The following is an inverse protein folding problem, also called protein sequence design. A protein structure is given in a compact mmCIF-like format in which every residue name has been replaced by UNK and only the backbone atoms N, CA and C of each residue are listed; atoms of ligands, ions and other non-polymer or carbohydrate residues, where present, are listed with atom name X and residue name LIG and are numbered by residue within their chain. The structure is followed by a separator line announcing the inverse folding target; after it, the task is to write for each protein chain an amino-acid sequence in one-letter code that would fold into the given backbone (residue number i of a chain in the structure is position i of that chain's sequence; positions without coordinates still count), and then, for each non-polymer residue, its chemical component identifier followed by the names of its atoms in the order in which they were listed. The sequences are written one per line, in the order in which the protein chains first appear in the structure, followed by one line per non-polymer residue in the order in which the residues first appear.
data_IF_800420149395
#
_entry.id   IF_800420149395
#
_cell.length_a   1.000
_cell.length_b   1.000
_cell.length_c   1.000
_cell.angle_alpha   90.00
_cell.angle_beta   90.00
_cell.angle_gamma   90.00
#
_symmetry.space_group_name_H-M   'P 1'
#
loop_
_entity.id
_entity.type
_entity.pdbx_description
1 polymer ?
#
# COMPACT_ATOMS: atom_id res chain seq x y z
N UNK A 1 -39.98 -11.54 48.61
CA UNK A 1 -40.18 -10.47 47.76
C UNK A 1 -39.60 -9.27 47.39
N UNK A 2 -39.18 -8.35 48.90
CA UNK A 2 -38.16 -7.30 48.61
C UNK A 2 -36.76 -8.12 47.85
N UNK A 3 -36.46 -9.35 48.47
CA UNK A 3 -34.91 -9.56 48.04
C UNK A 3 -34.64 -9.57 46.67
N UNK A 4 -36.21 -9.88 46.29
CA UNK A 4 -36.13 -10.69 44.33
C UNK A 4 -36.13 -9.43 43.91
N UNK A 5 -36.97 -8.48 44.34
CA UNK A 5 -37.00 -7.57 43.46
C UNK A 5 -35.71 -6.53 43.59
N UNK A 6 -34.77 -6.61 44.56
CA UNK A 6 -33.95 -5.93 44.04
C UNK A 6 -32.75 -6.59 43.69
N UNK A 7 -32.67 -7.56 43.33
CA UNK A 7 -31.72 -8.34 42.90
C UNK A 7 -32.02 -8.03 41.17
N UNK A 8 -33.30 -8.30 40.68
CA UNK A 8 -33.96 -7.66 39.06
C UNK A 8 -33.28 -6.34 39.10
N UNK A 9 -33.54 -5.56 40.15
CA UNK A 9 -33.06 -4.41 39.81
C UNK A 9 -31.66 -3.91 39.16
N UNK A 10 -30.92 -4.88 40.41
CA UNK A 10 -29.54 -4.42 40.12
C UNK A 10 -29.08 -5.24 39.23
N UNK A 11 -29.78 -6.55 38.59
CA UNK A 11 -29.12 -7.23 36.98
C UNK A 11 -29.88 -6.32 35.95
N UNK A 12 -30.88 -5.70 35.92
CA UNK A 12 -31.31 -4.20 35.01
C UNK A 12 -30.44 -3.32 34.79
N UNK A 13 -29.98 -2.58 36.24
CA UNK A 13 -28.68 -1.61 36.23
C UNK A 13 -27.49 -2.15 35.82
N UNK A 14 -27.22 -3.54 35.89
CA UNK A 14 -26.30 -3.96 35.07
C UNK A 14 -25.95 -3.83 33.62
N UNK A 15 -27.00 -4.52 33.46
CA UNK A 15 -27.29 -4.75 31.95
C UNK A 15 -27.09 -3.45 31.07
N UNK A 16 -28.14 -2.71 31.67
CA UNK A 16 -28.12 -0.84 31.12
C UNK A 16 -26.86 -0.16 31.23
N UNK A 17 -25.66 -0.73 31.81
CA UNK A 17 -24.26 0.17 32.26
C UNK A 17 -23.00 -0.61 31.28
N UNK A 18 -23.48 -1.76 30.64
CA UNK A 18 -22.83 -2.31 29.47
C UNK A 18 -22.90 -1.58 28.46
N UNK A 19 -22.38 0.04 28.28
CA UNK A 19 -22.11 0.45 27.25
C UNK A 19 -21.11 -0.34 26.12
N UNK A 20 -21.16 -0.30 25.24
CA UNK A 20 -20.20 -0.92 24.26
C UNK A 20 -19.06 -0.45 24.24
N UNK A 21 -17.97 -1.02 24.53
CA UNK A 21 -16.66 -0.60 24.78
C UNK A 21 -15.91 -0.53 23.01
N UNK A 22 -16.20 1.18 23.39
CA UNK A 22 -15.56 1.67 21.70
C UNK A 22 -14.04 1.69 22.10
N UNK A 23 -13.39 0.37 21.18
CA UNK A 23 -12.05 0.59 20.99
C UNK A 23 -12.05 1.72 19.79
N UNK A 24 -11.97 3.18 20.08
CA UNK A 24 -11.78 4.04 19.49
C UNK A 24 -10.17 3.94 18.73
N UNK A 25 -10.23 3.20 17.63
CA UNK A 25 -8.60 3.32 16.38
C UNK A 25 -8.83 4.42 16.69
N UNK A 26 -7.91 5.00 16.51
CA UNK A 26 -7.69 6.55 16.26
C UNK A 26 -7.00 6.47 14.92
N UNK A 27 -7.97 7.48 13.72
CA UNK A 27 -7.13 7.23 12.30
C UNK A 27 -5.95 7.46 12.28
N UNK A 28 -5.42 8.41 13.02
CA UNK A 28 -3.68 8.84 12.89
C UNK A 28 -2.98 7.65 13.00
N UNK A 29 -3.24 6.55 13.71
CA UNK A 29 -2.70 5.25 14.14
C UNK A 29 -3.26 4.49 12.70
N UNK A 30 -3.85 4.07 12.39
CA UNK A 30 -4.20 3.87 10.75
C UNK A 30 -3.13 4.02 10.12
N UNK A 31 -3.43 5.32 9.81
CA UNK A 31 -2.65 5.62 8.88
C UNK A 31 -1.31 6.05 8.78
N UNK A 32 -0.29 6.38 10.09
CA UNK A 32 0.84 5.94 10.26
C UNK A 32 1.11 4.45 10.04
N UNK A 33 -0.02 3.70 10.47
CA UNK A 33 0.64 1.99 9.65
C UNK A 33 0.32 1.89 8.28
N UNK A 34 -0.39 2.85 7.37
CA UNK A 34 -0.33 2.63 6.33
C UNK A 34 1.21 3.33 5.21
N UNK A 35 1.25 4.35 5.91
CA UNK A 35 2.54 4.88 5.43
C UNK A 35 3.61 3.96 5.52
N UNK A 36 3.72 3.61 7.09
CA UNK A 36 5.44 2.78 7.02
C UNK A 36 5.24 1.25 6.91
N UNK A 37 4.20 0.46 6.48
CA UNK A 37 3.80 -0.55 6.45
C UNK A 37 3.47 -0.89 5.05
N UNK A 38 3.15 0.05 4.31
CA UNK A 38 2.45 0.05 2.99
C UNK A 38 2.81 1.27 1.99
N UNK A 39 2.86 2.12 2.25
CA UNK A 39 3.33 3.37 0.81
C UNK A 39 5.09 3.55 0.70
N UNK A 40 5.32 4.01 2.18
CA UNK A 40 6.94 4.03 1.59
C UNK A 40 8.22 2.69 1.93
N UNK A 41 6.70 1.55 1.97
CA UNK A 41 8.24 -0.14 1.27
C UNK A 41 7.63 0.22 0.23
N UNK A 42 6.39 0.38 -0.17
CA UNK A 42 6.13 -0.37 -1.72
C UNK A 42 7.01 0.93 -2.61
N UNK A 43 7.16 1.91 -2.59
CA UNK A 43 8.08 2.79 -3.45
C UNK A 43 9.20 2.85 -3.18
N UNK A 44 9.80 2.22 -2.28
CA UNK A 44 11.09 2.00 -1.85
C UNK A 44 11.99 0.46 -3.01
N UNK A 45 10.63 -0.41 -3.18
CA UNK A 45 10.82 -1.70 -3.67
C UNK A 45 10.74 -1.27 -5.38
N UNK A 46 10.00 0.24 -5.63
CA UNK A 46 10.06 0.32 -6.99
C UNK A 46 11.26 0.77 -6.98
N UNK A 47 11.56 2.03 -6.60
CA UNK A 47 12.27 2.76 -6.69
C UNK A 47 14.11 0.95 -6.71
N UNK A 48 14.21 0.29 -6.26
CA UNK A 48 15.02 -0.73 -6.05
C UNK A 48 15.42 -1.17 -7.36
N UNK A 49 14.27 -1.82 -7.90
CA UNK A 49 13.71 -1.95 -9.39
C UNK A 49 13.93 -1.62 -10.46
N UNK A 50 14.01 -0.04 -10.37
CA UNK A 50 14.12 0.93 -11.42
C UNK A 50 15.73 1.13 -11.72
N UNK A 51 16.56 1.17 -10.95
CA UNK A 51 17.34 1.21 -10.69
C UNK A 51 18.42 -0.16 -11.55
N UNK A 52 17.79 -1.35 -10.85
CA UNK A 52 18.27 -2.46 -11.45
C UNK A 52 17.94 -2.53 -12.54
N UNK A 53 16.96 -2.14 -13.41
CA UNK A 53 16.21 -2.52 -14.72
C UNK A 53 17.13 -1.37 -15.55
N UNK A 54 17.53 -0.20 -14.85
CA UNK A 54 18.55 1.07 -15.48
C UNK A 54 20.10 0.67 -15.32
N UNK A 55 20.47 -0.32 -15.03
CA UNK A 55 21.84 -0.78 -15.02
C UNK A 55 21.60 -2.35 -16.33
N UNK A 56 20.76 -3.00 -16.10
CA UNK A 56 20.52 -4.05 -17.07
C UNK A 56 20.29 -3.63 -18.00
N UNK A 57 19.44 -2.44 -18.46
CA UNK A 57 19.40 -1.53 -19.82
C UNK A 57 20.86 -1.36 -20.79
N UNK A 58 21.99 -0.64 -19.24
CA UNK A 58 23.02 0.20 -19.87
C UNK A 58 23.39 -1.41 -20.06
N UNK A 59 23.94 -2.40 -19.57
CA UNK A 59 24.59 -3.47 -19.59
C UNK A 59 24.24 -3.99 -21.55
N UNK A 60 22.89 -4.40 -21.65
CA UNK A 60 22.20 -4.97 -23.08
C UNK A 60 22.83 -3.76 -24.14
N UNK A 61 22.96 -2.48 -23.71
CA UNK A 61 23.05 -1.30 -24.81
C UNK A 61 24.70 -1.76 -25.08
N UNK A 62 25.34 -1.68 -24.02
CA UNK A 62 27.04 -2.16 -24.28
C UNK A 62 27.25 -3.17 -24.82
N UNK A 63 26.06 -3.96 -24.63
CA UNK A 63 27.04 -6.02 -24.75
C UNK A 63 25.47 -5.95 -25.16
N UNK A 64 25.00 -6.05 -26.70
CA UNK A 64 23.47 -6.44 -27.02
C UNK A 64 23.83 -8.63 -26.99
N UNK A 65 23.74 -8.65 -25.93
CA UNK A 65 23.68 -10.30 -25.90
C UNK A 65 22.20 -11.03 -25.79
N UNK A 66 21.76 -11.90 -25.85
CA UNK A 66 20.69 -12.80 -25.80
C UNK A 66 20.28 -12.58 -24.15
N UNK A 67 21.25 -13.20 -23.33
CA UNK A 67 21.32 -13.57 -21.73
C UNK A 67 20.79 -11.83 -21.28
N UNK A 68 21.63 -10.44 -21.56
CA UNK A 68 21.28 -9.36 -21.39
C UNK A 68 20.21 -9.02 -21.78
N UNK A 69 19.37 -9.27 -22.85
CA UNK A 69 18.23 -8.71 -23.27
C UNK A 69 17.36 -9.66 -21.88
N UNK A 70 17.46 -11.03 -21.95
CA UNK A 70 17.12 -11.36 -21.07
C UNK A 70 16.69 -10.87 -19.44
N UNK A 71 18.11 -11.20 -18.79
CA UNK A 71 18.11 -9.93 -17.64
C UNK A 71 17.51 -8.24 -17.57
N UNK A 72 17.57 -7.45 -18.67
CA UNK A 72 16.75 -6.82 -18.81
C UNK A 72 15.37 -6.83 -18.97
N UNK A 73 14.69 -7.79 -19.79
CA UNK A 73 13.13 -8.05 -19.36
C UNK A 73 12.70 -8.50 -18.29
N UNK A 74 13.49 -9.45 -17.76
CA UNK A 74 13.19 -10.26 -16.24
C UNK A 74 12.89 -8.47 -15.09
N UNK A 75 13.81 -7.59 -14.99
CA UNK A 75 14.02 -6.44 -14.22
C UNK A 75 12.53 -5.48 -15.00
N UNK A 76 12.97 -5.54 -16.00
CA UNK A 76 11.04 -4.47 -16.68
C UNK A 76 10.14 -5.32 -15.84
N UNK A 77 10.25 -6.68 -16.20
CA UNK A 77 8.81 -7.50 -15.41
C UNK A 77 8.64 -7.27 -13.90
N UNK A 78 10.08 -6.63 -12.99
CA UNK A 78 10.14 -6.28 -12.01
C UNK A 78 9.56 -5.57 -11.62
N UNK A 79 9.82 -4.45 -12.19
CA UNK A 79 9.43 -2.77 -12.24
C UNK A 79 7.96 -2.50 -12.51
N UNK A 80 7.19 -3.35 -13.41
CA UNK A 80 5.48 -3.54 -13.90
C UNK A 80 5.29 -4.25 -12.33
N UNK A 81 5.59 -5.36 -11.70
CA UNK A 81 4.79 -5.46 -10.56
C UNK A 81 5.15 -5.17 -9.57
N UNK A 82 6.26 -3.97 -9.13
CA UNK A 82 6.36 -2.93 -8.18
C UNK A 82 5.43 -2.00 -8.36
N UNK A 83 5.46 -1.48 -9.84
CA UNK A 83 4.42 -0.70 -10.26
C UNK A 83 2.97 -0.85 -9.72
N UNK A 84 2.51 -2.25 -9.82
CA UNK A 84 0.99 -2.39 -9.70
C UNK A 84 0.84 -2.32 -8.62
N UNK A 85 1.60 -2.66 -7.47
CA UNK A 85 1.18 -2.30 -5.92
C UNK A 85 1.27 -0.92 -5.62
N UNK A 86 2.26 0.01 -6.01
CA UNK A 86 1.79 1.25 -6.12
C UNK A 86 1.14 1.94 -6.58
N UNK A 87 0.30 1.38 -7.73
CA UNK A 87 -0.94 2.12 -8.81
C UNK A 87 -2.15 2.53 -7.47
N UNK A 88 -2.33 2.08 -6.79
CA UNK A 88 -3.90 2.35 -5.92
C UNK A 88 -3.43 3.61 -5.42
N UNK A 89 -2.57 3.95 -5.06
CA UNK A 89 -1.66 5.24 -4.32
C UNK A 89 -2.09 6.34 -5.49
N UNK A 90 -3.01 7.30 -5.37
CA UNK A 90 -3.42 8.60 -6.26
C UNK A 90 -3.62 9.60 -5.54
N UNK A 91 -2.67 9.94 -4.11
CA UNK A 91 -3.04 10.88 -3.82
C UNK A 91 -1.19 11.49 -3.31
N UNK A 92 -1.36 13.28 -3.12
CA UNK A 92 0.24 12.90 -2.68
C UNK A 92 1.10 13.62 -3.85
N UNK A 93 2.46 13.09 -3.42
CA UNK A 93 3.55 13.42 -4.32
C UNK A 93 3.88 12.62 -6.19
N UNK A 94 2.78 11.83 -6.39
CA UNK A 94 2.54 10.77 -7.43
C UNK A 94 1.45 11.66 -8.33
N UNK A 95 0.29 12.19 -7.65
CA UNK A 95 -0.23 13.17 -8.86
C UNK A 95 0.16 14.38 -8.48
N UNK A 96 1.09 14.64 -8.82
CA UNK A 96 1.57 16.40 -9.27
C UNK A 96 2.30 15.98 -10.36
N UNK A 97 2.43 16.88 -11.14
CA UNK A 97 2.97 16.93 -12.58
C UNK A 97 3.12 15.69 -13.05
N UNK A 98 1.81 15.06 -13.26
CA UNK A 98 1.52 14.43 -13.99
C UNK A 98 2.44 13.16 -14.11
N UNK A 99 2.92 12.89 -12.95
CA UNK A 99 3.91 11.63 -12.32
C UNK A 99 3.15 10.72 -12.47
N UNK A 100 2.09 10.38 -12.26
CA UNK A 100 1.12 9.09 -12.40
C UNK A 100 1.69 8.51 -13.95
N UNK A 101 0.76 9.42 -15.13
CA UNK A 101 0.97 9.08 -16.29
C UNK A 101 1.92 9.20 -16.76
N UNK A 102 3.44 9.91 -15.64
CA UNK A 102 4.65 9.97 -16.45
C UNK A 102 5.40 8.45 -16.23
N UNK A 103 4.46 7.83 -15.24
CA UNK A 103 4.86 6.21 -15.20
C UNK A 103 3.97 5.72 -16.35
N UNK A 104 3.03 5.17 -15.83
CA UNK A 104 2.07 4.81 -16.69
C UNK A 104 1.09 5.59 -17.20
N UNK A 105 1.50 5.92 -18.70
CA UNK A 105 0.20 6.17 -19.53
C UNK A 105 -0.92 5.29 -19.99
N UNK A 106 -1.77 4.79 -19.78
CA UNK A 106 -2.71 3.93 -19.91
C UNK A 106 -4.34 4.38 -20.19
N UNK A 107 -5.19 4.02 -21.36
CA UNK A 107 -4.50 3.12 -22.06
C UNK A 107 -4.07 4.48 -23.26
N UNK A 108 -2.96 3.64 -24.05
CA UNK A 108 -2.31 4.83 -24.98
C UNK A 108 -3.14 4.45 -26.53
N UNK A 109 -4.00 5.05 -26.70
CA UNK A 109 -4.57 4.71 -27.74
C UNK A 109 -4.01 5.52 -29.28
N UNK A 110 -3.65 4.68 -30.43
CA UNK A 110 -2.49 5.04 -31.35
C UNK A 110 -3.99 5.85 -32.04
#
# INVERSE_FOLDING_TARGET
MRKRLALALALILVLAGALPASAAVKASDVIQRAIDGFVRPAYARLHDHADSLTEAMHTLCQTPLQDNLDAARAEFSGVVDAWSVVEIIRVGPIAENNRLERMLFWPDRK
#
